data_IF_560696832529
#
_entry.id   IF_560696832529
#
_cell.length_a   1.000
_cell.length_b   1.000
_cell.length_c   1.000
_cell.angle_alpha   90.00
_cell.angle_beta   90.00
_cell.angle_gamma   90.00
#
_symmetry.space_group_name_H-M   'P 1'
#
loop_
_entity.id
_entity.type
_entity.pdbx_description
1 polymer ?
#
# COMPACT_ATOMS: atom_id res chain seq x y z
N UNK A 1 3.78 7.51 -0.67
CA UNK A 1 3.91 6.59 -1.91
C UNK A 1 3.49 5.05 -1.99
N UNK A 2 3.83 4.74 -0.72
CA UNK A 2 3.43 3.21 -0.75
C UNK A 2 1.74 3.28 -0.35
N UNK A 3 0.96 4.12 0.30
CA UNK A 3 -0.18 4.18 -0.27
C UNK A 3 -1.12 3.99 -1.16
N UNK A 4 -0.54 5.44 -2.40
CA UNK A 4 -1.02 5.41 -3.60
C UNK A 4 -0.84 4.28 -4.48
N UNK A 5 0.63 3.45 -3.92
CA UNK A 5 0.84 2.38 -5.15
C UNK A 5 -0.24 0.80 -4.33
N UNK A 6 -0.11 1.00 -3.08
CA UNK A 6 -1.00 -0.16 -2.69
C UNK A 6 -2.50 -0.03 -2.95
N UNK A 7 -3.13 1.43 -2.56
CA UNK A 7 -4.79 1.02 -3.92
C UNK A 7 -4.44 1.39 -5.32
N UNK A 8 -3.65 1.75 -6.07
CA UNK A 8 -3.66 1.68 -6.96
C UNK A 8 -3.78 0.19 -7.75
N UNK A 9 -2.87 -0.90 -6.53
CA UNK A 9 -2.26 -1.88 -7.50
C UNK A 9 -4.08 -2.98 -7.16
N UNK A 10 -4.65 -2.65 -5.29
CA UNK A 10 -5.81 -3.18 -4.98
C UNK A 10 -7.02 -2.73 -6.07
N UNK A 11 -6.88 -1.91 -6.19
CA UNK A 11 -8.29 -1.61 -7.27
C UNK A 11 -8.94 -1.67 -8.48
N UNK A 12 -8.24 -2.47 -9.10
CA UNK A 12 -8.52 -3.38 -10.34
C UNK A 12 -8.68 -5.17 -9.68
N UNK A 13 -8.13 -5.49 -8.52
CA UNK A 13 -7.92 -6.83 -8.36
C UNK A 13 -9.34 -6.34 -7.18
N UNK A 14 -9.55 -5.34 -6.42
CA UNK A 14 -11.19 -5.59 -5.90
C UNK A 14 -12.61 -5.88 -7.09
N UNK A 15 -12.22 -4.92 -8.06
CA UNK A 15 -13.00 -4.92 -9.08
C UNK A 15 -13.13 -6.50 -10.09
N UNK A 16 -12.05 -6.85 -10.07
CA UNK A 16 -12.17 -8.14 -10.64
C UNK A 16 -12.45 -9.50 -9.79
N UNK A 17 -12.45 -9.00 -8.31
CA UNK A 17 -13.06 -10.51 -7.54
C UNK A 17 -14.04 -9.88 -6.99
N UNK A 18 -15.14 -9.08 -7.31
CA UNK A 18 -16.12 -8.86 -7.02
C UNK A 18 -17.83 -9.54 -7.01
N UNK A 19 -17.21 -10.23 -8.40
CA UNK A 19 -18.33 -11.64 -8.75
C UNK A 19 -17.33 -12.52 -8.15
N UNK A 20 -18.29 -14.03 -7.61
CA UNK A 20 -17.28 -14.77 -7.44
C UNK A 20 -17.37 -15.55 -8.95
N UNK A 21 -16.18 -16.16 -9.13
CA UNK A 21 -15.62 -17.25 -9.75
C UNK A 21 -15.18 -18.40 -9.42
N UNK A 22 -15.21 -19.54 -10.28
CA UNK A 22 -14.51 -20.36 -9.91
C UNK A 22 -12.92 -20.18 -8.97
N UNK A 23 -12.28 -20.79 -7.63
CA UNK A 23 -11.05 -20.12 -7.33
C UNK A 23 -11.01 -19.16 -7.04
N UNK A 24 -12.41 -18.13 -7.15
CA UNK A 24 -12.37 -16.41 -6.60
C UNK A 24 -11.66 -16.63 -4.80
N UNK A 25 -12.05 -17.38 -4.10
CA UNK A 25 -12.12 -17.12 -2.77
C UNK A 25 -10.70 -17.88 -2.56
N UNK A 26 -10.09 -18.54 -2.71
CA UNK A 26 -8.26 -19.16 -2.96
C UNK A 26 -7.75 -17.92 -2.81
N UNK A 27 -8.00 -17.62 -4.34
CA UNK A 27 -7.08 -16.12 -5.08
C UNK A 27 -7.11 -15.11 -3.75
N UNK A 28 -8.49 -14.91 -3.48
CA UNK A 28 -8.89 -13.47 -2.78
C UNK A 28 -8.14 -13.90 -1.26
N UNK A 29 -7.65 -14.83 -0.38
CA UNK A 29 -7.01 -15.79 0.18
C UNK A 29 -5.40 -15.21 0.44
N UNK A 30 -5.34 -15.84 -0.71
CA UNK A 30 -3.49 -15.90 -0.81
C UNK A 30 -3.13 -14.14 -1.04
N UNK A 31 -3.85 -13.27 -2.16
CA UNK A 31 -4.01 -11.67 -1.76
C UNK A 31 -3.87 -11.29 -0.61
N UNK A 32 -4.67 -11.76 0.56
CA UNK A 32 -4.84 -11.34 1.60
C UNK A 32 -4.02 -12.03 2.97
N UNK A 33 -3.03 -13.04 2.45
CA UNK A 33 -2.27 -13.87 3.24
C UNK A 33 -1.11 -12.94 3.94
N UNK A 34 -0.73 -11.67 3.20
CA UNK A 34 0.46 -10.53 4.05
C UNK A 34 -0.22 -9.97 5.21
N UNK A 35 -1.26 -9.81 5.38
CA UNK A 35 -1.86 -9.29 6.23
C UNK A 35 -1.54 -10.10 7.78
N UNK A 36 -1.67 -11.50 7.45
CA UNK A 36 -1.43 -12.34 8.99
C UNK A 36 0.14 -12.49 9.39
N UNK A 37 0.80 -11.58 8.42
CA UNK A 37 2.52 -11.78 8.28
C UNK A 37 2.80 -10.52 9.17
N UNK A 38 3.37 -10.92 10.16
CA UNK A 38 3.84 -9.76 11.37
C UNK A 38 4.82 -8.89 10.53
N UNK A 39 4.23 -7.16 10.82
CA UNK A 39 5.49 -6.40 9.67
C UNK A 39 6.95 -6.73 10.64
N UNK A 40 7.86 -6.93 11.23
CA UNK A 40 9.30 -7.75 11.49
C UNK A 40 9.59 -9.13 10.51
N UNK A 41 8.77 -9.95 10.88
CA UNK A 41 8.65 -11.27 10.03
C UNK A 41 8.39 -10.80 8.20
N UNK A 42 7.63 -10.00 7.62
CA UNK A 42 7.77 -9.57 6.71
C UNK A 42 8.40 -9.06 5.86
N UNK A 43 9.32 -8.12 6.66
CA UNK A 43 10.65 -7.79 6.28
C UNK A 43 11.55 -8.24 6.19
N UNK A 44 11.74 -9.54 6.97
CA UNK A 44 13.11 -10.55 7.33
C UNK A 44 12.75 -11.57 5.81
N UNK A 45 11.70 -11.93 5.71
CA UNK A 45 11.35 -12.79 4.48
C UNK A 45 11.19 -11.76 2.87
N UNK A 46 11.04 -10.53 3.04
CA UNK A 46 11.06 -9.66 2.00
C UNK A 46 12.82 -9.76 1.89
N UNK A 47 13.22 -9.23 2.57
CA UNK A 47 15.27 -9.22 2.61
C UNK A 47 15.39 -10.43 1.89
N UNK A 48 15.17 -11.91 2.52
CA UNK A 48 15.57 -12.72 1.96
C UNK A 48 15.40 -13.07 0.55
N UNK A 49 14.29 -12.81 0.48
CA UNK A 49 14.08 -12.97 -1.34
C UNK A 49 14.99 -11.82 -2.10
N UNK A 50 14.81 -10.60 -1.49
CA UNK A 50 16.04 -9.56 -2.43
C UNK A 50 17.29 -9.20 -1.72
N UNK A 51 17.87 -10.23 -1.58
CA UNK A 51 19.45 -10.00 -1.13
C UNK A 51 19.94 -10.74 -2.39
N UNK A 52 21.33 -9.96 -2.33
CA UNK A 52 22.50 -10.46 -3.14
C UNK A 52 22.13 -12.12 -3.89
N UNK A 53 21.95 -12.99 -3.08
CA UNK A 53 21.92 -14.63 -3.25
C UNK A 53 20.35 -14.72 -3.28
N UNK A 54 19.66 -13.55 -3.01
CA UNK A 54 18.43 -14.59 -2.63
C UNK A 54 17.32 -14.72 -3.66
N UNK A 55 16.19 -15.38 -3.85
CA UNK A 55 15.48 -16.14 -4.76
C UNK A 55 15.01 -15.57 -5.96
N UNK A 56 14.92 -13.78 -6.14
CA UNK A 56 14.58 -12.91 -6.98
C UNK A 56 16.22 -13.16 -7.95
N UNK A 57 17.37 -12.76 -7.35
CA UNK A 57 18.61 -12.85 -7.77
C UNK A 57 19.08 -14.10 -8.82
N UNK A 58 18.59 -15.39 -8.15
CA UNK A 58 18.90 -16.28 -8.76
C UNK A 58 17.66 -16.94 -9.73
N UNK A 59 16.74 -16.50 -9.49
CA UNK A 59 15.64 -16.56 -10.42
C UNK A 59 15.54 -15.30 -11.60
N UNK A 60 16.18 -14.14 -11.39
CA UNK A 60 16.76 -13.24 -12.46
C UNK A 60 17.50 -13.71 -13.47
N UNK A 61 19.14 -14.64 -13.11
CA UNK A 61 19.39 -15.05 -13.32
C UNK A 61 19.34 -16.26 -14.33
N UNK A 62 18.48 -17.22 -14.13
CA UNK A 62 18.25 -18.44 -14.64
C UNK A 62 17.70 -18.26 -15.52
N UNK A 63 16.65 -17.22 -15.50
CA UNK A 63 15.77 -16.17 -16.84
C UNK A 63 17.33 -15.51 -17.94
N UNK A 64 18.38 -15.46 -17.66
CA UNK A 64 19.42 -14.63 -18.53
C UNK A 64 19.24 -13.17 -18.26
N UNK A 65 18.27 -12.79 -17.69
CA UNK A 65 18.06 -11.18 -17.77
C UNK A 65 19.16 -10.73 -16.71
N UNK A 66 19.59 -10.95 -16.06
CA UNK A 66 21.01 -10.83 -15.26
C UNK A 66 22.03 -11.02 -15.50
N UNK A 67 23.37 -10.55 -16.08
CA UNK A 67 24.19 -11.46 -15.74
C UNK A 67 25.21 -11.88 -14.73
N UNK A 68 25.04 -11.05 -14.02
CA UNK A 68 25.30 -10.76 -12.05
C UNK A 68 24.48 -10.01 -11.11
N UNK A 69 24.67 -10.92 -10.13
CA UNK A 69 23.32 -10.68 -8.75
C UNK A 69 23.31 -9.05 -8.75
N UNK A 70 22.26 -8.85 -8.51
CA UNK A 70 22.16 -7.33 -8.25
C UNK A 70 21.86 -6.63 -6.70
N UNK A 71 21.95 -5.44 -5.85
CA UNK A 71 22.07 -5.47 -4.86
C UNK A 71 20.97 -4.40 -4.85
N UNK A 72 19.62 -5.06 -3.93
CA UNK A 72 18.32 -4.77 -4.18
C UNK A 72 17.71 -4.21 -2.85
N UNK A 73 18.16 -4.86 -2.23
CA UNK A 73 18.36 -4.07 -0.68
C UNK A 73 19.37 -3.08 0.14
N UNK A 74 18.34 -2.28 0.82
CA UNK A 74 19.47 -1.23 1.28
C UNK A 74 20.03 -0.15 -0.21
N UNK A 75 19.09 0.39 -0.67
CA UNK A 75 18.82 1.01 -2.15
C UNK A 75 18.99 2.19 -1.14
N UNK A 76 19.83 3.62 -1.86
CA UNK A 76 20.03 4.54 -1.47
C UNK A 76 18.32 5.51 -1.36
N UNK A 77 17.79 5.16 -2.69
CA UNK A 77 16.22 5.53 -2.95
C UNK A 77 15.08 4.93 -2.31
N UNK A 78 15.75 4.37 -1.47
CA UNK A 78 14.21 3.41 -0.29
C UNK A 78 13.42 2.66 -1.33
N UNK A 79 13.61 2.13 -2.78
CA UNK A 79 12.51 1.47 -3.32
C UNK A 79 12.19 0.15 -2.77
N UNK A 80 13.13 -0.48 -2.23
CA UNK A 80 12.67 -1.93 -1.22
C UNK A 80 11.96 -1.29 -0.08
N UNK A 81 11.98 -0.68 0.44
CA UNK A 81 11.07 -0.56 1.47
C UNK A 81 9.91 -0.11 0.46
N UNK A 82 9.36 0.74 -0.24
CA UNK A 82 8.30 0.86 -1.21
C UNK A 82 7.83 -0.11 -1.24
N UNK A 83 8.65 -0.89 -1.88
CA UNK A 83 7.91 -2.07 -2.63
C UNK A 83 7.45 -3.06 -1.04
N UNK A 84 8.34 -2.94 -0.39
CA UNK A 84 7.81 -4.17 0.47
C UNK A 84 6.86 -3.37 1.43
N UNK A 85 6.38 -2.29 1.75
CA UNK A 85 5.22 -1.34 2.23
C UNK A 85 3.88 -1.74 1.30
N UNK A 86 4.47 -1.52 0.04
CA UNK A 86 3.00 -1.52 -1.03
C UNK A 86 2.52 -2.98 -0.88
N UNK A 87 3.33 -4.03 -1.26
CA UNK A 87 3.01 -5.43 -1.23
C UNK A 87 2.33 -5.47 0.60
N UNK A 88 2.78 -5.17 2.02
CA UNK A 88 2.41 -5.86 2.83
C UNK A 88 0.67 -4.50 2.90
N UNK A 89 0.80 -3.57 2.17
CA UNK A 89 -0.54 -3.02 2.89
C UNK A 89 -1.39 -3.16 1.60
N UNK A 90 -1.13 -3.32 0.67
CA UNK A 90 -1.77 -3.67 -0.76
C UNK A 90 -3.09 -4.49 0.05
N UNK A 91 -2.96 -6.03 0.50
CA UNK A 91 -4.07 -6.53 0.98
C UNK A 91 -4.84 -5.80 1.90
N UNK A 92 -4.94 -4.80 3.06
CA UNK A 92 -5.33 -4.13 3.54
C UNK A 92 -6.37 -3.24 2.76
N UNK A 93 -5.66 -2.85 1.21
CA UNK A 93 -6.80 -1.92 0.63
C UNK A 93 -7.36 -2.69 -0.07
N UNK A 94 -6.83 -4.08 -0.66
CA UNK A 94 -8.06 -4.81 -1.46
C UNK A 94 -9.19 -5.44 -0.49
N UNK A 95 -9.50 -5.35 0.83
CA UNK A 95 -9.88 -5.69 1.59
C UNK A 95 -11.02 -4.43 1.66
N UNK A 96 -11.02 -3.44 1.70
CA UNK A 96 -11.84 -2.21 2.25
C UNK A 96 -12.59 -1.95 0.78
N UNK A 97 -11.53 -1.85 -0.65
CA UNK A 97 -11.90 -1.34 -1.84
C UNK A 97 -13.22 -2.92 -2.25
N UNK A 98 -12.44 -4.57 -1.82
CA UNK A 98 -13.84 -4.88 -2.39
C UNK A 98 -15.30 -5.34 -1.63
N UNK A 99 -14.42 -4.66 -0.11
CA UNK A 99 -16.37 -4.76 0.31
C UNK A 99 -16.98 -3.74 0.01
N UNK A 100 -16.32 -2.37 -0.33
CA UNK A 100 -16.74 -1.03 -1.11
C UNK A 100 -17.28 -1.60 -2.43
N UNK A 101 -16.79 -2.35 -3.49
CA UNK A 101 -16.83 -2.76 -4.85
C UNK A 101 -18.08 -3.66 -4.45
N UNK A 102 -18.30 -4.41 -3.67
CA UNK A 102 -19.55 -5.62 -3.31
C UNK A 102 -20.67 -5.32 -2.98
N UNK A 103 -20.41 -3.79 -2.09
CA UNK A 103 -21.70 -3.34 -1.90
C UNK A 103 -22.84 -2.66 -3.12
N UNK A 104 -22.00 -2.04 -3.65
CA UNK A 104 -22.77 -1.67 -5.42
C UNK A 104 -23.87 -2.51 -5.67
N UNK A 105 -24.91 -2.74 -5.74
CA UNK A 105 -25.74 -3.43 -6.44
C UNK A 105 -25.41 -3.91 -8.00
N UNK A 106 -26.15 -4.77 -7.92
CA UNK A 106 -25.91 -5.10 -9.87
C UNK A 106 -26.77 -4.25 -10.21
N UNK A 107 -28.18 -4.18 -9.92
CA UNK A 107 -28.73 -3.16 -10.49
C UNK A 107 -28.93 -1.75 -11.11
N UNK A 108 -27.60 -1.14 -10.37
CA UNK A 108 -26.99 0.24 -10.85
C UNK A 108 -26.01 0.07 -11.57
N UNK A 109 -25.70 -1.03 -11.79
CA UNK A 109 -24.36 -1.53 -12.79
C UNK A 109 -25.34 -1.98 -14.84
N UNK A 110 -26.05 -2.93 -14.31
CA UNK A 110 -27.15 -3.10 -15.22
C UNK A 110 -27.65 -1.89 -15.96
N UNK A 111 -28.36 -0.60 -15.15
CA UNK A 111 -29.48 0.59 -15.41
C UNK A 111 -28.41 1.16 -16.32
N UNK A 112 -27.19 1.33 -15.63
CA UNK A 112 -26.03 2.40 -16.56
C UNK A 112 -25.38 1.56 -17.78
N UNK A 113 -25.59 -0.09 -18.06
CA UNK A 113 -25.42 -0.90 -19.12
C UNK A 113 -26.30 -0.63 -20.22
N UNK A 114 -27.65 -0.77 -19.09
CA UNK A 114 -29.14 -0.02 -20.77
C UNK A 114 -28.67 1.29 -20.97
N UNK A 115 -28.27 2.36 -20.30
CA UNK A 115 -28.08 3.05 -21.13
C UNK A 115 -26.77 3.13 -21.77
N UNK A 116 -26.21 2.49 -22.37
CA UNK A 116 -25.23 2.36 -23.49
C UNK A 116 -23.51 2.34 -22.66
N UNK A 117 -23.55 2.76 -21.24
CA UNK A 117 -21.92 2.66 -20.77
C UNK A 117 -21.39 1.42 -20.75
N UNK A 118 -19.97 1.76 -21.60
CA UNK A 118 -19.16 0.63 -21.85
C UNK A 118 -18.42 0.46 -20.22
N UNK A 119 -17.71 -0.44 -20.37
CA UNK A 119 -16.78 -0.81 -19.14
C UNK A 119 -16.16 0.18 -18.65
N UNK A 120 -15.58 1.03 -19.47
CA UNK A 120 -14.72 2.20 -18.32
C UNK A 120 -15.71 3.19 -18.47
N UNK A 121 -16.84 3.67 -18.72
CA UNK A 121 -17.55 4.34 -18.56
C UNK A 121 -18.44 3.77 -17.11
N UNK A 122 -18.56 2.80 -16.99
CA UNK A 122 -19.33 2.20 -15.48
C UNK A 122 -18.67 2.24 -14.70
N UNK A 123 -16.96 1.77 -14.51
CA UNK A 123 -15.98 2.57 -13.68
C UNK A 123 -15.62 4.02 -13.15
N UNK A 124 -15.43 4.62 -14.29
CA UNK A 124 -15.24 6.12 -14.25
C UNK A 124 -16.78 6.70 -13.38
N UNK A 125 -17.87 6.93 -13.68
CA UNK A 125 -18.58 7.47 -13.38
C UNK A 125 -19.82 6.60 -12.94
N UNK A 126 -19.67 5.28 -11.81
CA UNK A 126 -20.69 4.75 -11.45
C UNK A 126 -19.50 3.88 -10.34
N UNK A 127 -18.37 2.94 -10.29
CA UNK A 127 -17.65 2.65 -9.17
C UNK A 127 -16.89 3.92 -9.01
N UNK A 128 -16.17 4.39 -9.29
CA UNK A 128 -15.58 5.22 -8.95
C UNK A 128 -15.65 6.08 -7.84
N UNK A 129 -17.17 6.80 -8.45
CA UNK A 129 -17.43 7.91 -7.01
C UNK A 129 -17.61 7.06 -5.85
N UNK A 130 -18.72 6.19 -6.28
CA UNK A 130 -19.57 5.43 -5.30
C UNK A 130 -18.24 4.82 -4.31
N UNK A 131 -17.12 4.46 -4.31
CA UNK A 131 -16.22 3.30 -3.39
C UNK A 131 -14.97 5.17 -3.16
N UNK A 132 -14.68 5.85 -3.44
CA UNK A 132 -14.08 6.68 -3.15
C UNK A 132 -13.71 7.07 -1.84
N UNK A 133 -15.15 6.98 -1.05
CA UNK A 133 -14.59 6.80 0.05
C UNK A 133 -13.92 5.88 1.10
N UNK A 134 -14.47 4.94 0.63
CA UNK A 134 -13.47 3.75 1.40
C UNK A 134 -11.63 3.66 0.54
N UNK A 135 -11.71 4.40 -0.39
CA UNK A 135 -10.72 4.45 -1.06
C UNK A 135 -9.95 5.38 -0.22
N UNK A 136 -10.28 6.48 0.09
CA UNK A 136 -9.89 7.66 0.56
C UNK A 136 -9.37 7.32 2.05
N UNK A 137 -10.49 6.50 2.56
CA UNK A 137 -10.01 5.74 3.51
C UNK A 137 -8.62 4.37 4.14
N UNK A 138 -8.57 3.75 3.02
CA UNK A 138 -7.49 2.91 3.06
C UNK A 138 -6.07 4.14 2.58
N UNK A 139 -6.24 4.63 2.10
CA UNK A 139 -4.90 5.97 1.72
C UNK A 139 -4.74 6.37 3.12
N UNK A 140 -5.22 7.13 3.92
CA UNK A 140 -4.92 8.00 4.71
C UNK A 140 -4.74 6.95 5.93
N UNK A 141 -5.40 5.46 6.61
CA UNK A 141 -4.82 4.26 7.21
C UNK A 141 -3.22 3.74 6.85
N UNK A 142 -3.33 3.60 5.40
CA UNK A 142 -1.82 2.86 4.91
C UNK A 142 -1.13 4.44 5.12
N UNK A 143 -1.27 5.38 4.85
CA UNK A 143 -0.26 6.67 5.15
C UNK A 143 0.16 6.89 6.51
N UNK A 144 -0.67 6.77 7.25
CA UNK A 144 -0.62 6.67 8.96
C UNK A 144 0.85 5.74 9.75
N UNK A 145 0.08 4.57 8.94
CA UNK A 145 0.95 3.37 9.16
C UNK A 145 2.22 3.43 8.48
N UNK A 146 2.54 4.05 7.31
CA UNK A 146 4.05 3.91 6.68
C UNK A 146 4.19 5.26 7.29
N UNK A 147 3.99 6.75 8.03
CA UNK A 147 5.19 7.27 8.42
C UNK A 147 5.67 6.58 9.71
N UNK A 148 5.22 5.84 10.57
CA UNK A 148 5.42 5.51 11.64
C UNK A 148 5.70 3.54 11.76
N UNK A 149 6.00 3.97 10.30
CA UNK A 149 6.74 2.30 10.11
C UNK A 149 8.47 2.49 10.56
N UNK A 150 9.14 1.24 11.50
CA UNK A 150 10.00 1.26 11.95
C UNK A 150 11.20 0.11 11.75
N UNK A 151 9.84 -0.77 11.23
CA UNK A 151 10.79 -2.43 11.18
C UNK A 151 11.06 -2.55 9.73
N UNK A 152 10.23 -2.17 8.58
CA UNK A 152 11.06 -2.09 7.25
C UNK A 152 11.88 -0.93 6.74
N UNK A 153 12.07 -0.14 7.66
CA UNK A 153 13.49 0.99 7.42
C UNK A 153 14.50 0.58 8.57
N UNK A 154 14.60 -0.49 9.18
CA UNK A 154 15.54 -0.78 9.96
C UNK A 154 16.11 -2.22 9.43
N UNK A 155 15.31 -3.16 8.43
CA UNK A 155 16.03 -3.98 7.91
C UNK A 155 15.80 -3.72 6.17
N UNK A 156 15.03 -3.18 5.74
CA UNK A 156 15.64 -2.93 4.11
C UNK A 156 16.01 -1.29 3.77
N UNK A 157 15.79 -0.24 4.77
CA UNK A 157 15.95 0.66 4.26
C UNK A 157 17.22 1.03 4.43
N UNK A 158 17.87 2.41 3.26
CA UNK A 158 18.54 2.79 2.83
C UNK A 158 19.72 2.77 4.55
N UNK A 159 21.03 2.89 3.69
CA UNK A 159 22.17 2.71 5.55
C UNK A 159 22.67 4.12 5.64
N UNK A 160 22.44 5.13 4.61
CA UNK A 160 23.21 6.39 4.53
C UNK A 160 22.07 7.48 4.99
N UNK A 161 20.85 6.96 5.46
CA UNK A 161 19.85 7.79 5.50
C UNK A 161 18.93 7.37 6.56
N UNK A 162 18.55 7.53 7.72
CA UNK A 162 17.55 7.22 8.52
C UNK A 162 15.99 7.97 8.80
N UNK A 163 15.18 7.40 8.69
CA UNK A 163 14.00 7.28 9.09
C UNK A 163 13.42 8.12 9.98
N UNK A 164 12.50 9.24 10.29
CA UNK A 164 11.93 9.80 11.77
C UNK A 164 11.89 8.76 12.62
N UNK A 165 11.26 7.65 12.53
CA UNK A 165 10.93 6.49 13.26
C UNK A 165 12.30 5.86 13.99
N UNK A 166 13.40 5.77 12.88
CA UNK A 166 14.33 4.93 13.44
C UNK A 166 15.34 6.28 14.36
N UNK A 167 14.82 7.59 13.79
CA UNK A 167 16.03 8.42 14.60
C UNK A 167 15.26 8.82 16.07
N UNK A 168 14.22 8.59 16.14
CA UNK A 168 13.18 8.35 17.54
C UNK A 168 13.71 7.33 18.26
N UNK A 169 13.79 5.78 17.57
CA UNK A 169 14.21 5.06 18.59
C UNK A 169 15.64 4.88 18.56
N UNK A 170 16.72 5.59 17.67
CA UNK A 170 18.01 5.90 18.57
C UNK A 170 18.04 6.72 19.40
N UNK A 171 17.68 7.81 19.33
CA UNK A 171 17.70 8.76 20.51
C UNK A 171 17.22 8.06 22.22
N UNK A 172 15.87 7.43 21.83
CA UNK A 172 15.53 6.48 22.95
C UNK A 172 16.69 5.61 23.09
N UNK A 173 17.67 4.82 22.60
CA UNK A 173 18.55 3.83 22.88
C UNK A 173 19.42 4.70 23.44
N UNK A 174 20.03 6.07 23.27
CA UNK A 174 21.13 6.98 24.20
C UNK A 174 20.70 7.52 25.46
N UNK A 175 19.54 7.20 25.91
CA UNK A 175 18.48 7.81 27.31
C UNK A 175 18.18 9.31 26.49
N UNK A 176 18.65 9.76 25.32
CA UNK A 176 18.06 11.11 25.62
C UNK A 176 16.12 11.15 24.39
N UNK A 177 15.57 10.93 26.07
CA UNK A 177 14.10 11.16 26.61
C UNK A 177 13.68 12.31 25.50
N UNK A 178 14.75 13.48 25.59
CA UNK A 178 13.61 14.95 25.06
C UNK A 178 13.84 14.84 23.92
N UNK A 179 14.86 14.42 22.95
CA UNK A 179 15.02 14.49 21.23
C UNK A 179 13.82 13.43 20.69
N UNK A 180 13.97 12.20 21.49
CA UNK A 180 12.85 11.15 21.26
C UNK A 180 11.48 11.61 20.82
N UNK A 181 11.41 12.27 22.09
CA UNK A 181 9.89 12.73 22.08
C UNK A 181 9.85 13.97 20.97
N UNK A 182 10.46 14.99 20.66
CA UNK A 182 10.46 15.95 19.49
C UNK A 182 10.00 14.92 18.60
N UNK A 183 10.50 14.50 18.29
CA UNK A 183 10.71 13.22 17.14
C UNK A 183 9.58 12.46 16.76
N UNK A 184 9.23 12.21 18.24
CA UNK A 184 8.11 11.64 18.01
C UNK A 184 6.33 12.15 17.60
N UNK A 185 6.81 13.26 18.61
CA UNK A 185 5.43 14.46 18.45
C UNK A 185 5.21 15.01 16.44
N UNK A 186 6.48 15.13 16.01
CA UNK A 186 7.01 15.73 14.94
C UNK A 186 6.47 14.23 13.68
N UNK A 187 6.31 13.28 14.35
CA UNK A 187 5.67 12.47 13.50
C UNK A 187 4.52 12.35 13.75
N UNK A 188 4.01 12.11 14.62
CA UNK A 188 2.43 12.34 14.98
C UNK A 188 1.83 14.11 14.08
N UNK A 189 2.60 14.98 13.83
CA UNK A 189 2.12 16.08 13.49
C UNK A 189 2.16 16.08 12.31
N UNK A 190 3.12 15.21 11.39
CA UNK A 190 3.26 14.81 9.96
C UNK A 190 2.17 13.82 9.37
N UNK A 191 1.93 12.49 10.22
CA UNK A 191 0.41 11.94 10.01
C UNK A 191 -0.42 12.34 9.98
N UNK A 192 -0.95 13.56 10.99
CA UNK A 192 -2.49 14.08 11.00
C UNK A 192 -2.22 15.74 9.70
N UNK A 193 -1.54 15.96 9.58
CA UNK A 193 -1.37 16.84 8.44
C UNK A 193 -1.54 16.01 6.65
N UNK A 194 -0.59 15.50 6.74
CA UNK A 194 -0.67 14.55 5.89
C UNK A 194 -2.35 13.50 5.54
N UNK A 195 -2.19 12.84 6.55
CA UNK A 195 -3.49 12.49 6.40
C UNK A 195 -5.05 13.61 5.93
N UNK A 196 -4.87 14.60 6.67
CA UNK A 196 -5.79 15.79 6.63
C UNK A 196 -5.72 16.44 4.95
N UNK A 197 -4.04 16.68 4.44
CA UNK A 197 -4.61 17.01 3.38
C UNK A 197 -4.07 15.92 1.74
N UNK A 198 -4.62 14.39 2.31
CA UNK A 198 -4.83 13.31 1.37
C UNK A 198 -6.58 13.19 1.17
N UNK A 199 -7.31 13.36 2.83
CA UNK A 199 -8.57 13.80 2.85
C UNK A 199 -8.92 14.88 1.93
N UNK A 200 -8.55 16.13 2.66
CA UNK A 200 -8.86 17.23 1.46
C UNK A 200 -8.99 16.43 0.06
N UNK A 201 -7.97 16.66 -0.19
CA UNK A 201 -7.67 16.33 -2.13
C UNK A 201 -8.89 15.79 -2.39
N UNK A 202 -9.06 14.17 -1.88
CA UNK A 202 -10.23 13.08 -2.13
C UNK A 202 -11.59 13.98 -2.01
N UNK A 203 -11.67 15.07 -1.44
CA UNK A 203 -13.32 15.56 -1.09
C UNK A 203 -13.34 16.53 -2.35
N UNK A 204 -12.08 17.18 -3.02
CA UNK A 204 -12.13 18.23 -3.97
C UNK A 204 -12.61 17.47 -4.96
N UNK A 205 -12.13 16.30 -5.23
CA UNK A 205 -11.59 15.31 -6.41
C UNK A 205 -13.09 15.12 -7.03
N UNK A 206 -13.73 14.50 -5.39
CA UNK A 206 -14.85 14.53 -5.56
C UNK A 206 -16.43 15.68 -5.35
N UNK A 207 -16.35 16.79 -5.38
CA UNK A 207 -16.88 17.91 -5.15
C UNK A 207 -17.21 18.26 -6.94
N UNK A 208 -15.61 18.13 -7.35
CA UNK A 208 -15.44 18.60 -9.22
C UNK A 208 -16.48 17.61 -10.07
N UNK A 209 -17.16 16.83 -9.90
CA UNK A 209 -17.42 16.07 -10.34
C UNK A 209 -19.37 15.58 -10.46
N UNK A 210 -19.39 16.30 -9.68
CA UNK A 210 -21.21 16.43 -8.84
C UNK A 210 -21.76 17.97 -9.96
N UNK A 211 -20.68 18.65 -10.68
CA UNK A 211 -21.33 19.76 -11.38
C UNK A 211 -20.70 19.08 -13.29
#
# INVERSE_FOLDING_TARGET
MSAIFSVALAYPLAIWLRKPFAGSNLIGAILKAPLLVHGLVAAFLFVNVISYHGILNQFMQWLGIWSEPRRLQNDPNAYSVLILQTWKNMPFALLLLTGAVQSISDDVLDAARDLGAGKWDRFRRVIAPLTISSMQAAMVIIFIGAVADFSFQVIAGPTNKQSLSQLMVSFKGRGDWHSAAVVGVSLMVIALVGSAILAAVARIIMRGRIK
#
